data_IF_953942025761
#
_entry.id   IF_953942025761
#
_cell.length_a   1.000
_cell.length_b   1.000
_cell.length_c   1.000
_cell.angle_alpha   90.00
_cell.angle_beta   90.00
_cell.angle_gamma   90.00
#
_symmetry.space_group_name_H-M   'P 1'
#
loop_
_entity.id
_entity.type
_entity.pdbx_description
1 polymer ?
#
# COMPACT_ATOMS: atom_id res chain seq x y z
N UNK A 1 12.78 -18.34 14.49
CA UNK A 1 13.16 -19.76 14.12
C UNK A 1 13.77 -20.81 15.67
N UNK A 2 13.02 -21.63 15.61
CA UNK A 2 12.87 -23.06 16.89
C UNK A 2 13.20 -24.36 16.03
N UNK A 3 14.38 -24.97 16.28
CA UNK A 3 14.58 -26.13 15.66
C UNK A 3 14.69 -26.35 14.30
N UNK A 4 14.87 -25.26 13.95
CA UNK A 4 14.51 -25.30 11.98
C UNK A 4 13.24 -25.15 11.86
N UNK A 5 12.44 -24.87 12.37
CA UNK A 5 11.15 -24.47 12.55
C UNK A 5 10.31 -22.86 12.41
N UNK A 6 9.91 -22.30 11.59
CA UNK A 6 8.80 -21.40 12.06
C UNK A 6 7.96 -21.26 12.71
N UNK A 7 7.43 -20.30 13.80
CA UNK A 7 6.96 -20.23 14.75
C UNK A 7 6.07 -19.26 14.95
N UNK A 8 5.22 -18.68 15.08
CA UNK A 8 4.60 -17.25 15.19
C UNK A 8 4.43 -16.79 16.50
N UNK A 9 5.74 -16.01 16.30
CA UNK A 9 6.37 -15.33 17.89
C UNK A 9 5.48 -14.53 18.17
N UNK A 10 4.47 -13.14 17.28
CA UNK A 10 3.99 -12.31 17.80
C UNK A 10 2.28 -12.57 16.95
N UNK A 11 1.25 -12.15 17.44
CA UNK A 11 -0.12 -11.96 16.81
C UNK A 11 -0.40 -10.92 17.37
N UNK A 12 -0.83 -9.72 16.39
CA UNK A 12 -0.92 -8.81 16.49
C UNK A 12 -2.63 -8.32 15.27
N UNK A 13 -3.02 -9.57 15.40
CA UNK A 13 -4.47 -9.25 14.94
C UNK A 13 -5.68 -8.76 15.70
N UNK A 14 -5.37 -8.71 16.87
CA UNK A 14 -6.40 -7.74 17.85
C UNK A 14 -6.14 -6.54 18.04
N UNK A 15 -5.21 -5.89 17.51
CA UNK A 15 -4.66 -4.07 17.57
C UNK A 15 -5.65 -3.87 15.97
N UNK A 16 -6.55 -3.09 15.94
CA UNK A 16 -6.46 -2.43 14.59
C UNK A 16 -5.79 -0.88 14.53
N UNK A 17 -4.86 -1.16 13.31
CA UNK A 17 -4.31 -0.33 12.79
C UNK A 17 -3.41 -0.64 11.74
N UNK A 18 -2.60 0.58 10.78
CA UNK A 18 -1.11 -0.30 10.29
C UNK A 18 -0.31 0.42 10.95
N UNK A 19 0.96 -0.66 11.83
CA UNK A 19 1.43 -0.53 12.68
C UNK A 19 3.26 -0.03 11.92
N UNK A 20 3.98 1.06 12.43
CA UNK A 20 5.48 1.04 12.10
C UNK A 20 5.97 0.66 13.48
N UNK A 21 7.19 -0.02 13.29
CA UNK A 21 7.96 -0.83 14.23
C UNK A 21 8.89 -0.21 14.16
N UNK A 22 9.20 0.19 15.64
CA UNK A 22 10.48 0.66 16.14
C UNK A 22 11.32 0.10 17.22
N UNK A 23 12.25 -0.55 17.30
CA UNK A 23 13.36 -1.05 18.31
C UNK A 23 13.99 -0.25 19.16
N UNK A 24 13.31 -0.44 20.29
CA UNK A 24 13.91 0.75 21.44
C UNK A 24 15.31 -0.29 22.04
N UNK A 25 15.53 0.11 23.17
CA UNK A 25 16.62 -0.38 24.10
C UNK A 25 15.63 -1.34 24.99
N UNK A 26 16.29 -2.34 25.84
CA UNK A 26 15.99 -3.46 26.72
C UNK A 26 15.44 -4.32 26.11
N UNK A 27 15.45 -4.79 24.56
CA UNK A 27 14.68 -4.92 23.20
C UNK A 27 12.95 -5.05 23.50
N UNK A 28 12.62 -3.38 23.60
CA UNK A 28 11.29 -3.21 23.11
C UNK A 28 10.92 -3.23 21.90
N UNK A 29 9.97 -3.28 21.60
CA UNK A 29 9.42 -2.79 20.61
C UNK A 29 8.27 -1.90 20.57
N UNK A 30 8.14 -0.58 20.11
CA UNK A 30 7.33 0.12 19.75
C UNK A 30 6.26 -0.42 18.51
N UNK A 31 5.11 -0.30 18.60
CA UNK A 31 4.23 -0.28 17.32
C UNK A 31 3.52 1.63 17.17
N UNK A 32 4.18 1.79 16.50
CA UNK A 32 3.12 3.15 16.60
C UNK A 32 2.26 3.48 15.04
N UNK A 33 0.77 3.32 15.01
CA UNK A 33 -0.08 3.56 13.93
C UNK A 33 0.46 4.65 13.25
N UNK A 34 1.02 4.39 11.82
CA UNK A 34 1.25 4.70 10.43
C UNK A 34 0.29 5.87 10.06
N UNK A 35 1.03 6.83 10.03
CA UNK A 35 0.34 8.48 9.85
C UNK A 35 -0.49 8.41 8.63
N UNK A 36 -0.28 7.69 7.50
CA UNK A 36 -1.31 7.56 6.28
C UNK A 36 -2.89 7.67 6.57
N UNK A 37 -3.33 7.01 7.97
CA UNK A 37 -4.95 7.47 7.73
C UNK A 37 -5.12 9.15 8.75
N UNK A 38 -3.86 9.74 8.90
CA UNK A 38 -4.40 10.92 9.51
C UNK A 38 -4.79 12.07 8.79
N UNK A 39 -4.49 11.82 7.54
CA UNK A 39 -4.59 12.41 6.07
C UNK A 39 -6.11 13.16 6.11
N UNK A 40 -7.23 12.38 6.90
CA UNK A 40 -8.45 13.01 6.04
C UNK A 40 -9.65 13.07 7.51
N UNK A 41 -9.47 12.17 8.81
CA UNK A 41 -10.71 12.32 9.58
C UNK A 41 -10.48 12.81 11.18
N UNK A 42 -9.51 12.37 11.71
CA UNK A 42 -9.09 12.14 13.19
C UNK A 42 -7.96 12.63 13.83
N UNK A 43 -7.55 13.26 14.63
CA UNK A 43 -6.89 13.75 15.83
C UNK A 43 -6.76 12.33 16.68
N UNK A 44 -6.19 11.28 16.09
CA UNK A 44 -6.10 10.12 16.52
C UNK A 44 -4.64 9.81 16.56
N UNK A 45 -3.74 9.17 17.84
CA UNK A 45 -2.93 8.42 17.62
C UNK A 45 -2.87 7.39 18.53
N UNK A 46 -1.64 6.22 18.43
CA UNK A 46 -1.65 5.20 19.13
C UNK A 46 -0.12 4.77 19.25
N UNK A 47 0.06 3.89 20.27
CA UNK A 47 1.05 3.47 20.30
C UNK A 47 1.08 2.33 21.68
N UNK A 48 1.82 1.16 20.98
CA UNK A 48 2.01 0.47 22.08
C UNK A 48 3.19 -0.28 22.11
N UNK A 49 3.75 -0.68 23.35
CA UNK A 49 5.39 -1.09 23.53
C UNK A 49 5.07 -2.41 23.79
N UNK A 50 5.98 -3.37 23.32
CA UNK A 50 6.18 -5.02 23.55
C UNK A 50 7.42 -5.14 24.05
N UNK A 51 7.92 -5.51 25.36
CA UNK A 51 9.28 -6.72 25.55
C UNK A 51 9.65 -7.96 25.03
N UNK A 52 10.30 -7.79 23.64
CA UNK A 52 10.84 -9.37 23.10
C UNK A 52 11.35 -10.53 24.66
N UNK A 53 10.93 -11.52 24.52
CA UNK A 53 11.14 -12.41 25.23
C UNK A 53 11.07 -13.74 24.40
N UNK A 54 12.04 -14.94 25.26
CA UNK A 54 12.68 -16.00 24.16
C UNK A 54 11.79 -16.74 23.25
N UNK A 55 9.88 -16.54 24.40
CA UNK A 55 9.04 -17.07 23.46
C UNK A 55 7.50 -16.52 23.04
N UNK A 56 8.12 -15.25 22.96
CA UNK A 56 7.25 -14.16 22.42
C UNK A 56 6.75 -13.09 23.03
N UNK A 57 6.40 -12.40 22.81
CA UNK A 57 5.46 -10.77 23.18
C UNK A 57 5.74 -10.35 24.47
N UNK A 58 5.72 -9.74 25.49
CA UNK A 58 5.21 -8.88 26.55
C UNK A 58 4.60 -7.35 26.70
N UNK A 59 3.19 -7.42 26.14
CA UNK A 59 2.91 -6.03 26.77
C UNK A 59 3.47 -5.46 27.79
N UNK A 60 3.44 -4.60 27.36
CA UNK A 60 4.40 -3.55 28.62
C UNK A 60 3.06 -2.61 29.29
N UNK A 61 2.91 -1.06 28.19
CA UNK A 61 1.59 -0.53 28.64
C UNK A 61 1.30 0.09 26.72
N UNK A 62 0.01 0.88 26.72
CA UNK A 62 0.26 1.41 25.39
C UNK A 62 -0.56 3.04 25.37
N UNK A 63 -0.48 3.62 24.49
CA UNK A 63 -0.79 5.06 25.02
C UNK A 63 -1.62 5.36 23.68
N UNK A 64 -2.71 5.85 23.83
CA UNK A 64 -3.71 6.56 22.78
C UNK A 64 -4.34 8.13 22.97
N UNK A 65 -3.81 8.84 21.86
CA UNK A 65 -4.50 10.28 21.51
C UNK A 65 -5.82 10.09 21.07
N UNK A 66 -6.73 10.87 21.70
CA UNK A 66 -7.68 10.83 20.44
C UNK A 66 -8.54 12.26 21.19
N UNK A 67 -8.82 13.16 20.35
CA UNK A 67 -9.67 14.45 20.23
C UNK A 67 -8.74 15.16 21.11
N UNK A 68 -7.08 15.51 20.76
CA UNK A 68 -6.08 15.83 22.07
C UNK A 68 -6.00 15.30 23.11
N UNK A 69 -6.82 14.52 23.66
CA UNK A 69 -6.78 14.07 25.41
C UNK A 69 -5.67 12.43 24.97
N UNK A 70 -4.99 12.62 25.91
CA UNK A 70 -4.20 11.15 26.22
C UNK A 70 -4.61 10.48 26.97
N UNK A 71 -4.68 8.77 26.94
CA UNK A 71 -4.74 7.98 27.29
C UNK A 71 -3.65 7.23 27.68
N UNK A 72 -3.35 6.74 29.04
CA UNK A 72 -2.86 4.97 29.42
C UNK A 72 -3.63 3.97 28.98
N UNK A 73 -3.22 3.06 28.27
CA UNK A 73 -4.02 1.78 28.16
C UNK A 73 -2.87 1.00 28.92
N UNK A 74 -3.38 0.14 30.10
CA UNK A 74 -2.32 -0.16 30.95
C UNK A 74 -2.41 -1.87 31.03
N UNK A 75 -3.54 -2.46 29.32
CA UNK A 75 -3.83 -3.37 29.17
C UNK A 75 -3.77 -3.54 27.88
N UNK A 76 -3.26 -4.64 26.94
CA UNK A 76 -3.48 -4.70 25.78
C UNK A 76 -4.99 -4.93 25.08
N UNK A 77 -5.36 -4.17 24.29
CA UNK A 77 -6.87 -3.79 24.05
C UNK A 77 -7.21 -5.29 23.41
N UNK A 78 -8.59 -5.53 24.02
CA UNK A 78 -9.44 -6.43 23.42
C UNK A 78 -9.65 -6.64 21.79
N UNK A 79 -9.90 -7.51 21.11
CA UNK A 79 -10.44 -7.55 19.50
C UNK A 79 -11.91 -6.60 19.48
N UNK A 80 -12.44 -6.08 20.38
CA UNK A 80 -13.37 -5.22 20.41
C UNK A 80 -13.43 -3.71 21.14
N UNK A 81 -13.17 -2.93 19.90
CA UNK A 81 -12.23 -1.76 20.43
C UNK A 81 -13.32 -1.00 21.41
N UNK A 82 -14.99 -1.10 21.77
CA UNK A 82 -15.72 -0.57 22.76
C UNK A 82 -14.89 -0.97 23.82
N UNK A 83 -14.42 -2.45 24.11
CA UNK A 83 -14.03 -3.00 25.32
C UNK A 83 -12.91 -2.39 26.27
N UNK A 84 -12.42 -1.13 25.49
CA UNK A 84 -10.86 -0.67 26.12
C UNK A 84 -10.86 -0.67 27.22
N UNK A 85 -9.56 -1.04 28.39
CA UNK A 85 -9.71 0.13 29.43
C UNK A 85 -8.40 0.73 29.27
N UNK A 86 -9.07 2.58 29.31
CA UNK A 86 -8.09 3.32 29.27
C UNK A 86 -8.17 4.59 30.55
N UNK A 87 -7.49 4.80 30.73
CA UNK A 87 -7.61 6.39 31.80
C UNK A 87 -6.96 7.55 31.24
N UNK A 88 -7.37 8.34 31.17
CA UNK A 88 -7.01 9.82 30.99
C UNK A 88 -5.86 10.10 31.89
N UNK A 89 -5.18 10.60 30.61
CA UNK A 89 -3.36 10.86 31.60
C UNK A 89 -3.19 12.60 30.99
N UNK A 90 -2.50 13.22 31.85
CA UNK A 90 -1.75 14.67 31.02
C UNK A 90 -0.85 14.48 29.76
N UNK A 91 -0.74 15.20 29.18
CA UNK A 91 0.30 15.56 27.98
C UNK A 91 1.50 15.04 28.71
N UNK A 92 2.05 16.00 29.50
CA UNK A 92 3.47 15.79 30.34
C UNK A 92 3.60 13.95 30.59
N UNK A 93 2.58 13.52 31.07
CA UNK A 93 2.34 11.93 31.43
C UNK A 93 2.80 11.57 30.45
N UNK A 94 2.14 11.22 29.32
CA UNK A 94 2.27 11.08 27.66
C UNK A 94 3.42 10.59 27.59
N UNK A 95 4.31 12.21 26.87
CA UNK A 95 5.87 12.26 26.58
C UNK A 95 6.35 11.95 27.64
N UNK A 96 6.26 12.08 28.80
CA UNK A 96 7.17 10.96 29.61
C UNK A 96 7.65 9.77 29.53
N UNK A 97 6.01 8.83 29.01
CA UNK A 97 5.93 7.50 28.73
C UNK A 97 7.46 7.40 27.52
N UNK A 98 6.84 8.18 26.43
CA UNK A 98 6.92 8.19 24.92
C UNK A 98 9.18 8.15 25.07
N UNK A 99 8.90 9.21 25.89
CA UNK A 99 10.36 8.98 26.35
C UNK A 99 11.24 8.45 26.98
N UNK A 100 10.69 7.63 27.58
CA UNK A 100 11.09 6.43 28.69
C UNK A 100 11.72 5.32 27.60
N UNK A 101 11.10 4.69 26.47
CA UNK A 101 11.11 4.31 25.50
C UNK A 101 12.11 4.74 24.71
N UNK A 102 13.19 4.58 24.88
CA UNK A 102 14.53 5.31 23.79
C UNK A 102 14.86 4.25 22.34
N UNK A 103 14.78 4.79 21.73
CA UNK A 103 14.53 3.96 19.99
C UNK A 103 15.92 3.99 20.19
N UNK A 104 16.88 2.36 19.42
CA UNK A 104 18.39 2.24 19.13
C UNK A 104 18.54 3.02 17.93
N UNK A 105 19.89 3.68 18.13
CA UNK A 105 20.61 5.04 17.38
C UNK A 105 20.56 4.08 16.29
N UNK A 106 20.57 2.64 15.36
CA UNK A 106 20.32 2.11 14.28
C UNK A 106 19.12 1.56 14.33
N UNK A 107 18.30 1.51 13.94
CA UNK A 107 17.22 0.67 13.69
C UNK A 107 17.61 -0.58 12.56
N UNK A 108 16.49 -1.62 12.72
CA UNK A 108 17.48 -2.81 11.73
C UNK A 108 16.98 -2.26 10.26
N UNK A 109 17.41 -2.58 9.55
CA UNK A 109 16.91 -1.61 7.72
C UNK A 109 16.41 -2.90 6.99
N UNK A 110 15.31 -2.79 5.82
CA UNK A 110 14.45 -3.86 5.52
C UNK A 110 16.00 -4.31 4.46
N UNK A 111 15.78 -6.19 4.52
CA UNK A 111 16.39 -6.47 4.08
C UNK A 111 15.35 -8.16 3.61
N UNK A 112 16.04 -8.74 2.39
CA UNK A 112 15.19 -10.55 2.04
C UNK A 112 15.72 -10.83 3.09
N UNK A 113 15.46 -11.53 3.79
CA UNK A 113 15.09 -13.09 4.76
C UNK A 113 16.68 -13.87 4.13
N UNK A 114 16.84 -14.06 2.79
CA UNK A 114 17.37 -14.80 2.50
C UNK A 114 19.42 -14.27 2.80
N UNK A 115 19.27 -13.17 2.75
CA UNK A 115 20.79 -12.49 3.17
C UNK A 115 20.54 -11.52 4.65
N UNK A 116 19.80 -12.11 5.27
CA UNK A 116 19.64 -12.02 7.13
C UNK A 116 21.17 -12.14 7.56
N UNK A 117 21.52 -11.22 8.07
CA UNK A 117 23.50 -11.24 8.76
C UNK A 117 23.84 -10.59 7.85
N UNK A 118 23.60 -10.39 6.57
CA UNK A 118 24.68 -9.55 5.49
C UNK A 118 24.80 -8.24 6.01
N UNK A 119 25.23 -7.47 5.83
CA UNK A 119 25.31 -5.95 5.75
C UNK A 119 23.90 -5.36 4.68
N UNK A 120 23.77 -4.68 4.67
CA UNK A 120 22.42 -4.17 4.06
C UNK A 120 23.21 -3.18 2.98
N UNK A 121 22.79 -3.07 1.80
CA UNK A 121 23.52 -2.93 0.49
C UNK A 121 22.94 -1.34 0.52
N UNK A 122 23.74 -0.70 0.48
CA UNK A 122 23.08 1.10 -0.01
C UNK A 122 22.90 1.46 -1.14
N UNK A 123 22.11 2.09 -1.31
CA UNK A 123 21.20 2.35 -2.54
C UNK A 123 21.99 3.85 -3.29
N UNK A 124 22.61 3.80 -3.82
CA UNK A 124 23.89 4.50 -4.51
C UNK A 124 22.89 5.70 -5.91
N UNK A 125 21.68 5.60 -5.84
CA UNK A 125 21.17 6.05 -6.73
C UNK A 125 20.35 7.54 -6.71
N UNK A 126 20.48 7.83 -7.84
CA UNK A 126 19.59 9.89 -7.56
C UNK A 126 18.33 9.80 -8.46
N UNK A 127 18.10 8.54 -8.92
CA UNK A 127 17.59 8.60 -10.32
C UNK A 127 15.87 7.64 -9.17
N UNK A 128 14.92 8.99 -9.02
CA UNK A 128 13.95 8.00 -8.43
C UNK A 128 13.12 6.94 -8.75
N UNK A 129 13.31 6.33 -9.84
CA UNK A 129 12.66 5.31 -10.47
C UNK A 129 13.97 3.79 -10.21
N UNK A 130 15.14 4.69 -10.26
CA UNK A 130 16.46 3.72 -9.84
C UNK A 130 15.96 3.49 -8.53
N UNK A 131 15.83 4.36 -7.64
CA UNK A 131 15.80 4.40 -6.06
C UNK A 131 14.99 2.99 -5.66
N UNK A 132 13.52 2.95 -6.26
CA UNK A 132 12.14 2.60 -6.02
C UNK A 132 12.23 1.05 -6.38
N UNK A 133 12.68 0.53 -7.96
CA UNK A 133 13.27 -0.17 -8.07
C UNK A 133 14.52 -1.38 -7.51
N UNK A 134 15.03 -0.27 -7.14
CA UNK A 134 16.61 -0.52 -6.00
C UNK A 134 15.85 -1.30 -4.59
N UNK A 135 15.06 -0.68 -3.89
CA UNK A 135 14.65 -1.26 -2.89
C UNK A 135 13.71 -2.15 -2.72
N UNK A 136 12.82 -2.51 -3.95
CA UNK A 136 12.15 -3.71 -4.78
C UNK A 136 12.51 -5.24 -4.15
N UNK A 137 13.67 -4.56 -5.28
CA UNK A 137 14.54 -5.97 -5.73
C UNK A 137 15.71 -6.45 -4.06
N UNK A 138 15.97 -5.55 -3.29
CA UNK A 138 16.44 -5.61 -2.08
C UNK A 138 15.92 -5.91 -1.07
N UNK A 139 14.32 -5.48 -1.08
CA UNK A 139 13.95 -5.80 0.32
C UNK A 139 12.59 -6.67 0.17
N UNK A 140 11.62 -7.14 -1.34
CA UNK A 140 11.25 -8.20 -1.47
C UNK A 140 11.45 -9.50 -1.72
N UNK A 141 11.22 -10.86 -0.97
CA UNK A 141 11.85 -11.81 -1.69
C UNK A 141 11.34 -12.56 -3.05
N UNK A 142 10.39 -12.29 -3.27
CA UNK A 142 9.69 -11.99 -4.74
C UNK A 142 10.18 -11.30 -6.28
N UNK A 143 11.22 -10.62 -5.83
CA UNK A 143 11.33 -9.54 -6.72
C UNK A 143 11.95 -9.64 -8.13
N UNK A 144 11.96 -10.83 -8.11
CA UNK A 144 12.34 -11.74 -9.45
C UNK A 144 11.41 -11.72 -10.23
N UNK A 145 9.78 -11.55 -10.36
CA UNK A 145 8.70 -11.49 -10.56
C UNK A 145 8.18 -9.81 -10.97
N UNK A 146 8.72 -8.97 -10.90
CA UNK A 146 8.68 -7.85 -10.73
C UNK A 146 9.39 -7.28 -12.19
N UNK A 147 8.10 -6.59 -12.31
CA UNK A 147 8.57 -6.11 -14.42
C UNK A 147 8.04 -4.64 -14.45
N UNK A 148 8.78 -4.03 -15.13
CA UNK A 148 8.29 -2.36 -15.17
C UNK A 148 8.05 -2.04 -16.90
N UNK A 149 7.55 -1.22 -16.78
CA UNK A 149 7.66 -0.23 -18.66
C UNK A 149 7.73 1.31 -18.08
N UNK A 150 8.43 2.33 -19.06
CA UNK A 150 8.31 3.66 -19.30
C UNK A 150 7.38 3.94 -20.12
N UNK A 151 6.61 4.74 -19.72
CA UNK A 151 5.44 5.37 -20.93
C UNK A 151 5.16 6.90 -20.40
N UNK A 152 5.13 7.65 -21.62
CA UNK A 152 4.43 8.69 -21.31
C UNK A 152 2.89 8.74 -21.65
N UNK A 153 2.26 8.84 -20.21
CA UNK A 153 0.47 8.83 -20.22
C UNK A 153 -0.17 9.62 -20.25
N UNK A 154 0.70 10.85 -20.25
CA UNK A 154 -0.06 11.99 -20.42
C UNK A 154 -0.18 13.30 -21.22
N UNK A 155 1.28 12.29 -22.45
CA UNK A 155 1.75 13.57 -23.31
C UNK A 155 2.78 14.81 -22.99
N UNK A 156 2.71 14.84 -21.63
CA UNK A 156 3.74 15.75 -20.90
C UNK A 156 5.57 15.83 -21.13
N UNK A 157 5.46 15.16 -21.57
CA UNK A 157 7.27 14.48 -22.15
C UNK A 157 7.77 13.93 -21.02
N UNK A 158 7.22 13.37 -19.89
CA UNK A 158 7.56 12.78 -18.64
C UNK A 158 7.28 11.57 -18.93
N UNK A 159 7.97 10.46 -18.74
CA UNK A 159 7.44 8.79 -19.17
C UNK A 159 7.07 8.48 -17.31
N UNK A 160 6.06 8.11 -17.31
CA UNK A 160 5.43 7.40 -16.48
C UNK A 160 6.32 5.79 -15.79
N UNK A 161 6.26 5.66 -14.76
CA UNK A 161 6.73 4.34 -14.52
C UNK A 161 5.39 3.23 -14.05
N UNK A 162 5.27 2.11 -14.83
CA UNK A 162 4.56 1.57 -15.21
C UNK A 162 5.08 0.11 -14.54
N UNK A 163 4.86 -0.19 -12.94
CA UNK A 163 5.05 -1.45 -12.34
C UNK A 163 4.07 -2.71 -11.90
N UNK A 164 4.78 -3.79 -12.17
CA UNK A 164 3.61 -4.73 -11.50
C UNK A 164 4.18 -5.51 -10.72
N UNK A 165 3.39 -4.52 -9.69
CA UNK A 165 4.27 -5.01 -8.44
C UNK A 165 3.15 -4.73 -7.04
N UNK A 166 2.00 -4.47 -7.49
CA UNK A 166 1.04 -4.88 -6.27
C UNK A 166 0.10 -6.13 -5.92
N UNK A 167 0.96 -6.43 -5.15
CA UNK A 167 0.48 -8.29 -4.50
C UNK A 167 -0.99 -7.86 -4.24
N UNK A 168 -2.06 -8.35 -4.87
CA UNK A 168 -3.29 -8.12 -4.89
C UNK A 168 -3.77 -10.07 -4.87
N UNK A 169 -5.08 -10.17 -4.60
CA UNK A 169 -5.86 -11.50 -5.07
C UNK A 169 -7.00 -11.28 -5.77
N UNK A 170 -6.77 -10.70 -7.42
CA UNK A 170 -7.99 -10.05 -7.92
C UNK A 170 -9.50 -10.99 -7.50
N UNK A 171 -10.02 -10.12 -7.58
CA UNK A 171 -11.63 -10.91 -7.47
C UNK A 171 -11.97 -11.77 -8.03
N UNK A 172 -12.58 -12.92 -7.22
CA UNK A 172 -12.72 -14.07 -7.99
C UNK A 172 -11.77 -15.08 -8.14
N UNK A 173 -10.22 -14.86 -7.78
CA UNK A 173 -9.73 -15.57 -7.68
C UNK A 173 -8.86 -15.94 -6.60
N UNK A 174 -8.63 -17.36 -6.31
CA UNK A 174 -7.99 -17.84 -5.31
C UNK A 174 -6.11 -17.52 -5.19
N UNK A 175 -5.65 -17.64 -6.45
CA UNK A 175 -4.50 -17.42 -6.76
C UNK A 175 -3.66 -15.95 -6.68
N UNK A 176 -2.85 -15.12 -5.80
CA UNK A 176 -2.54 -14.07 -5.66
C UNK A 176 -1.87 -13.75 -7.25
N UNK A 177 -1.70 -12.82 -7.66
CA UNK A 177 -1.08 -12.01 -9.02
C UNK A 177 -0.73 -10.35 -8.71
N UNK A 178 -0.04 -9.73 -9.44
CA UNK A 178 0.66 -8.59 -9.54
C UNK A 178 0.07 -7.65 -9.98
N UNK A 179 -0.32 -6.99 -9.54
CA UNK A 179 -1.65 -6.00 -10.69
C UNK A 179 -0.67 -4.70 -10.79
N UNK A 180 -1.07 -3.51 -11.64
CA UNK A 180 0.29 -2.12 -12.15
C UNK A 180 0.05 -1.57 -10.99
N UNK A 181 0.68 -0.80 -10.28
CA UNK A 181 1.33 0.36 -9.44
C UNK A 181 1.61 1.81 -11.03
N UNK A 182 1.35 3.14 -10.72
CA UNK A 182 2.04 4.17 -11.38
C UNK A 182 2.32 5.04 -11.36
N UNK A 183 3.87 5.31 -11.47
CA UNK A 183 4.33 6.33 -10.92
C UNK A 183 5.02 7.58 -11.57
N UNK A 184 4.99 8.68 -11.62
CA UNK A 184 5.52 9.86 -12.48
C UNK A 184 6.72 10.33 -11.01
N UNK A 185 7.33 11.33 -11.96
CA UNK A 185 8.32 12.20 -11.26
C UNK A 185 7.78 13.96 -11.50
N UNK A 186 7.19 14.16 -9.41
CA UNK A 186 7.22 15.64 -9.42
C UNK A 186 8.89 16.30 -9.12
N UNK A 187 8.86 17.41 -9.56
CA UNK A 187 9.96 17.80 -8.92
C UNK A 187 10.94 17.48 -8.65
N UNK A 188 11.66 16.28 -9.04
CA UNK A 188 12.27 15.60 -8.92
C UNK A 188 12.14 14.27 -7.63
N UNK A 189 10.94 14.69 -7.36
CA UNK A 189 10.78 13.29 -6.84
C UNK A 189 9.56 11.82 -7.13
N UNK A 190 9.72 11.06 -6.38
CA UNK A 190 9.04 10.13 -6.99
C UNK A 190 7.53 10.02 -6.50
N UNK A 191 6.29 9.91 -7.16
CA UNK A 191 4.69 10.38 -7.12
C UNK A 191 3.87 9.24 -7.39
N UNK A 192 3.42 8.26 -6.52
CA UNK A 192 2.26 7.58 -6.96
C UNK A 192 1.30 8.22 -7.69
N UNK A 193 0.61 7.42 -8.55
CA UNK A 193 -0.22 8.27 -10.02
C UNK A 193 -1.92 7.52 -9.18
N UNK A 194 -1.74 6.72 -8.80
CA UNK A 194 -2.57 5.29 -8.37
C UNK A 194 -2.52 4.63 -7.24
N UNK A 195 -3.69 5.32 -6.35
CA UNK A 195 -3.92 4.16 -5.03
C UNK A 195 -4.47 3.25 -5.35
N UNK A 196 -5.50 2.98 -6.36
CA UNK A 196 -6.09 1.80 -7.02
C UNK A 196 -4.91 1.26 -7.93
N UNK A 197 -5.15 -0.03 -7.96
CA UNK A 197 -4.40 -0.67 -8.87
C UNK A 197 -4.79 -0.97 -10.51
N UNK A 198 -4.54 -0.76 -11.07
CA UNK A 198 -4.80 -0.73 -12.12
C UNK A 198 -4.08 -2.14 -13.37
N UNK A 199 -5.12 -2.56 -14.05
CA UNK A 199 -5.11 -3.84 -15.13
C UNK A 199 -4.52 -3.78 -16.25
N UNK A 200 -4.67 -2.78 -16.64
CA UNK A 200 -3.82 -2.49 -18.43
C UNK A 200 -4.01 -1.09 -18.57
N UNK A 201 -3.02 -0.80 -19.98
CA UNK A 201 -3.01 0.32 -20.16
C UNK A 201 -3.63 0.69 -22.04
N UNK A 202 -4.73 1.46 -22.70
CA UNK A 202 -5.42 1.73 -23.64
C UNK A 202 -4.58 2.46 -24.89
N UNK A 203 -5.43 2.85 -25.91
CA UNK A 203 -4.82 3.70 -26.68
C UNK A 203 -4.99 5.07 -26.14
N UNK A 204 -3.65 6.11 -26.59
CA UNK A 204 -4.29 7.34 -25.94
C UNK A 204 -3.53 7.56 -24.41
N UNK A 205 -2.80 6.67 -23.55
CA UNK A 205 -2.34 6.72 -22.45
C UNK A 205 -3.96 6.02 -21.59
N UNK A 206 -4.39 5.94 -21.88
CA UNK A 206 -5.79 5.44 -20.89
C UNK A 206 -5.62 4.51 -20.19
N UNK A 207 -5.77 4.38 -18.72
CA UNK A 207 -5.72 3.61 -17.56
C UNK A 207 -6.72 2.68 -17.45
N UNK A 208 -6.42 1.11 -17.66
CA UNK A 208 -7.65 1.04 -17.17
C UNK A 208 -8.07 -0.38 -15.77
N UNK A 209 -8.72 -0.07 -15.30
CA UNK A 209 -9.24 -1.27 -14.48
C UNK A 209 -10.24 -2.12 -15.41
N UNK A 210 -9.57 -3.53 -14.74
CA UNK A 210 -10.68 -4.64 -14.93
C UNK A 210 -10.67 -5.54 -14.10
N UNK A 211 -12.00 -6.36 -13.65
CA UNK A 211 -12.74 -7.69 -12.93
C UNK A 211 -12.41 -8.41 -13.60
N UNK A 212 -11.69 -9.97 -13.51
CA UNK A 212 -11.13 -10.61 -14.16
C UNK A 212 -12.60 -11.44 -14.68
N UNK A 213 -13.55 -11.77 -13.94
CA UNK A 213 -14.56 -12.04 -14.98
C UNK A 213 -15.18 -11.43 -15.95
N UNK A 214 -14.62 -10.09 -16.09
CA UNK A 214 -15.15 -9.38 -17.32
C UNK A 214 -16.42 -8.88 -16.99
N UNK A 215 -16.95 -8.58 -15.53
CA UNK A 215 -17.81 -7.83 -15.12
C UNK A 215 -18.04 -6.63 -14.96
N UNK A 216 -16.53 -5.95 -14.65
CA UNK A 216 -16.66 -4.84 -14.26
C UNK A 216 -14.99 -3.70 -15.13
N UNK A 217 -15.45 -2.64 -15.94
CA UNK A 217 -14.16 -1.76 -16.10
C UNK A 217 -14.17 -0.64 -16.08
N UNK A 218 -13.12 0.34 -15.61
CA UNK A 218 -13.44 1.41 -15.38
C UNK A 218 -11.92 2.12 -16.29
N UNK A 219 -12.24 3.17 -16.82
CA UNK A 219 -10.87 3.84 -17.65
C UNK A 219 -10.98 5.59 -17.21
N UNK A 220 -9.50 5.40 -16.68
CA UNK A 220 -9.47 6.59 -16.67
C UNK A 220 -8.21 7.35 -16.83
N UNK A 221 -7.98 8.31 -17.01
CA UNK A 221 -7.05 9.22 -17.81
C UNK A 221 -6.33 10.11 -16.85
N UNK A 222 -5.10 9.92 -17.27
CA UNK A 222 -3.70 11.01 -15.81
C UNK A 222 -4.07 12.50 -16.29
N UNK A 223 -3.89 12.84 -15.38
CA UNK A 223 -4.11 14.51 -15.48
C UNK A 223 -3.11 15.35 -13.59
N UNK A 224 -1.81 15.10 -14.33
CA UNK A 224 -0.96 14.95 -13.53
C UNK A 224 -0.58 14.29 -12.44
N UNK A 225 -0.45 13.89 -11.38
CA UNK A 225 -0.57 12.91 -10.04
C UNK A 225 -1.98 12.46 -9.92
N UNK A 226 -3.34 13.03 -10.49
CA UNK A 226 -4.38 12.56 -10.05
C UNK A 226 -4.84 11.60 -11.58
N UNK A 227 -5.95 10.65 -11.20
CA UNK A 227 -6.65 10.14 -12.11
C UNK A 227 -8.16 10.72 -12.46
N UNK A 228 -8.60 11.16 -13.20
CA UNK A 228 -9.96 11.85 -13.97
C UNK A 228 -10.43 10.59 -14.40
N UNK A 229 -11.51 9.92 -13.74
CA UNK A 229 -12.74 8.58 -14.12
C UNK A 229 -13.10 9.26 -15.46
N UNK A 230 -12.94 8.53 -16.64
CA UNK A 230 -13.70 8.60 -17.52
C UNK A 230 -14.90 8.04 -18.33
N UNK A 231 -15.20 6.40 -17.99
CA UNK A 231 -16.26 5.42 -17.97
C UNK A 231 -16.02 4.64 -16.97
N UNK A 232 -17.04 3.41 -16.70
CA UNK A 232 -17.42 2.78 -15.75
C UNK A 232 -18.56 2.25 -16.96
N UNK A 233 -17.56 0.74 -17.26
CA UNK A 233 -18.72 -0.38 -17.35
C UNK A 233 -18.64 -1.48 -16.98
N UNK A 234 -20.07 -1.74 -16.29
CA UNK A 234 -20.31 -2.89 -15.26
C UNK A 234 -21.70 -3.59 -14.86
N UNK A 235 -21.65 -5.11 -14.72
CA UNK A 235 -22.22 -5.67 -14.45
C UNK A 235 -23.09 -5.71 -12.92
N UNK A 236 -24.51 -4.80 -12.81
CA UNK A 236 -25.24 -5.15 -11.69
C UNK A 236 -25.08 -6.21 -10.85
N UNK A 237 -24.58 -6.03 -9.44
CA UNK A 237 -24.55 -7.55 -8.86
C UNK A 237 -25.55 -7.80 -8.45
N UNK A 238 -26.48 -7.65 -8.21
CA UNK A 238 -28.04 -8.24 -8.07
C UNK A 238 -29.17 -8.76 -8.97
N UNK A 239 -29.14 -7.35 -9.78
CA UNK A 239 -30.15 -7.85 -11.05
C UNK A 239 -29.69 -8.08 -12.52
N UNK A 240 -28.11 -8.13 -12.37
CA UNK A 240 -27.48 -8.57 -13.56
C UNK A 240 -27.42 -7.89 -14.83
N UNK A 241 -27.92 -6.87 -14.64
CA UNK A 241 -28.13 -6.02 -16.12
C UNK A 241 -26.76 -5.19 -16.30
N UNK A 242 -26.39 -4.61 -17.00
CA UNK A 242 -25.38 -4.12 -17.62
C UNK A 242 -25.38 -2.43 -17.35
N UNK A 243 -24.70 -1.72 -16.82
CA UNK A 243 -24.51 0.35 -16.72
C UNK A 243 -22.98 0.61 -17.30
N UNK A 244 -23.68 1.67 -18.08
CA UNK A 244 -23.05 2.59 -18.51
C UNK A 244 -22.63 3.71 -18.19
N UNK A 245 -21.99 4.19 -16.63
CA UNK A 245 -21.95 5.58 -16.26
C UNK A 245 -20.46 6.47 -17.01
N UNK A 246 -20.98 7.22 -17.81
CA UNK A 246 -19.72 8.38 -18.24
C UNK A 246 -19.54 9.02 -16.99
N UNK A 247 -18.29 9.85 -16.86
CA UNK A 247 -18.15 10.81 -15.39
C UNK A 247 -17.40 12.20 -16.61
N UNK A 248 -17.65 12.72 -15.87
CA UNK A 248 -16.93 14.47 -16.22
C UNK A 248 -17.70 15.40 -16.16
N UNK A 249 -18.05 16.40 -17.04
CA UNK A 249 -18.94 17.85 -16.92
C UNK A 249 -20.22 17.51 -17.68
N UNK A 250 -20.67 16.17 -18.02
CA UNK A 250 -22.08 16.01 -17.83
C UNK A 250 -22.37 14.44 -17.55
N UNK A 251 -22.31 13.93 -16.46
CA UNK A 251 -22.28 12.65 -15.97
C UNK A 251 -23.53 12.42 -16.22
N UNK A 252 -23.46 10.83 -16.70
CA UNK A 252 -24.73 10.03 -17.20
C UNK A 252 -24.44 8.35 -16.61
N UNK A 253 -25.63 7.72 -16.41
CA UNK A 253 -25.76 6.93 -16.40
C UNK A 253 -26.78 5.75 -16.99
N UNK A 254 -26.80 4.79 -17.57
CA UNK A 254 -27.73 4.24 -18.22
C UNK A 254 -27.50 2.54 -18.07
N UNK A 255 -28.63 1.70 -18.10
CA UNK A 255 -28.49 0.63 -18.30
C UNK A 255 -28.40 0.11 -19.93
N UNK A 256 -27.57 -0.82 -19.86
CA UNK A 256 -27.57 -1.08 -21.56
C UNK A 256 -27.22 -2.49 -21.59
N UNK A 257 -27.53 -3.34 -22.53
CA UNK A 257 -27.33 -4.81 -22.92
C UNK A 257 -25.92 -5.13 -23.29
N UNK A 258 -25.76 -6.34 -22.42
CA UNK A 258 -24.52 -6.76 -22.71
C UNK A 258 -23.37 -6.78 -24.14
N UNK A 259 -24.23 -7.07 -25.09
CA UNK A 259 -23.62 -6.11 -26.43
C UNK A 259 -23.56 -5.07 -26.68
N UNK A 260 -23.47 -4.52 -26.16
CA UNK A 260 -23.35 -2.83 -26.08
C UNK A 260 -22.42 -2.54 -24.82
N UNK A 261 -22.55 -3.35 -24.19
CA UNK A 261 -21.27 -2.80 -22.72
C UNK A 261 -20.27 -3.54 -23.44
N UNK A 262 -20.38 -4.81 -24.32
CA UNK A 262 -19.08 -5.16 -24.99
C UNK A 262 -18.47 -3.99 -26.02
N UNK A 263 -19.52 -3.62 -26.72
CA UNK A 263 -18.93 -2.75 -27.58
C UNK A 263 -18.32 -1.12 -27.54
N UNK A 264 -19.14 -0.87 -26.07
CA UNK A 264 -18.50 0.34 -25.17
C UNK A 264 -16.58 -0.18 -24.79
N UNK A 265 -16.82 -1.20 -24.38
CA UNK A 265 -15.50 -1.28 -23.54
C UNK A 265 -14.56 -1.58 -25.29
N UNK A 266 -15.13 -2.18 -25.94
CA UNK A 266 -13.85 -2.41 -27.59
C UNK A 266 -13.91 -1.14 -27.73
N UNK A 267 -13.75 0.27 -27.51
CA UNK A 267 -13.94 1.46 -27.91
C UNK A 267 -12.59 1.79 -27.56
N UNK A 268 -11.92 1.49 -26.20
CA UNK A 268 -10.49 1.76 -25.64
C UNK A 268 -9.54 1.28 -26.09
N UNK A 269 -9.28 0.41 -26.86
CA UNK A 269 -8.12 -0.46 -27.47
C UNK A 269 -7.32 -0.95 -26.53
N UNK A 270 -7.03 -1.98 -25.63
CA UNK A 270 -5.82 -1.85 -25.17
C UNK A 270 -4.77 -2.62 -25.62
N UNK A 271 -3.42 -1.70 -25.00
CA UNK A 271 -2.55 -1.74 -25.54
C UNK A 271 -1.67 -3.06 -24.62
N UNK A 272 -0.64 -4.12 -25.57
CA UNK A 272 0.26 -4.89 -25.05
C UNK A 272 1.71 -4.23 -24.79
N UNK A 273 1.98 -3.90 -23.61
CA UNK A 273 3.00 -3.46 -22.86
C UNK A 273 4.39 -4.48 -22.85
N UNK A 274 5.43 -3.78 -23.51
CA UNK A 274 6.60 -4.40 -22.97
C UNK A 274 7.30 -4.73 -21.75
N UNK A 275 7.03 -5.09 -20.82
CA UNK A 275 7.22 -5.08 -19.31
C UNK A 275 9.02 -6.01 -19.69
N UNK A 276 9.65 -5.03 -19.05
CA UNK A 276 10.81 -6.02 -18.50
C UNK A 276 11.34 -5.93 -17.32
N UNK A 277 11.56 -7.05 -16.48
CA UNK A 277 12.11 -6.97 -15.26
C UNK A 277 12.73 -6.22 -14.97
N UNK A 278 12.15 -6.04 -13.60
CA UNK A 278 12.89 -5.00 -12.68
C UNK A 278 14.66 -5.08 -12.40
N UNK A 279 15.39 -6.27 -13.04
CA UNK A 279 16.75 -6.52 -12.74
C UNK A 279 17.07 -5.76 -14.25
N UNK A 280 16.43 -5.56 -15.21
CA UNK A 280 17.08 -4.75 -16.00
C UNK A 280 17.10 -3.65 -16.01
N UNK A 281 16.05 -3.03 -15.22
CA UNK A 281 16.55 -1.51 -15.14
C UNK A 281 17.99 -1.06 -15.14
N UNK A 282 17.80 0.19 -15.95
CA UNK A 282 18.92 0.69 -16.51
C UNK A 282 19.76 1.49 -15.21
N UNK A 283 20.31 0.93 -14.01
CA UNK A 283 20.89 1.87 -12.84
C UNK A 283 22.15 2.49 -13.72
N UNK A 284 22.03 3.77 -13.69
CA UNK A 284 23.11 4.80 -14.18
C UNK A 284 22.86 6.23 -13.18
#
# INVERSE_FOLDING_TARGET
>A
MRDGKSFQYADFGNLAGLFRFTVCEDHVLELKDDDILKMRVYDYEVRYYFRAEADGLTYLEGLEREEGIWYSLPVLPPADPRAKERTEITEQQAQAIIASYVPLETQPERQQMKRYGEPVKPIPWTDPYAIYIAEALEWLEDAGKLTYTLMDLNGDGIQELIARDVWTIPRGCTEPEYEFSVHTIVDGELELVTDDSMTGVCEGGILMYSEKDGTYYAFYRMKGTELELIEMIYQDRIQKYWVRAVEGENPQSSNCSEETARSYIAQYHPIELNMKPFSEYPFS
#
